data_IF_158777297002
#
_entry.id   IF_158777297002
#
_cell.length_a   1.000
_cell.length_b   1.000
_cell.length_c   1.000
_cell.angle_alpha   90.00
_cell.angle_beta   90.00
_cell.angle_gamma   90.00
#
_symmetry.space_group_name_H-M   'P 1'
#
loop_
_entity.id
_entity.type
_entity.pdbx_description
1 polymer ?
#
# COMPACT_ATOMS: atom_id res chain seq x y z
N UNK A 1 5.62 -27.19 -11.04
CA UNK A 1 5.14 -27.16 -10.14
C UNK A 1 5.20 -25.36 -9.96
N UNK A 2 3.90 -24.57 -9.53
CA UNK A 2 4.47 -23.33 -9.44
C UNK A 2 4.07 -23.05 -7.85
N UNK A 3 3.93 -22.26 -6.98
CA UNK A 3 3.58 -21.99 -6.12
C UNK A 3 2.39 -22.05 -5.75
N UNK A 4 1.98 -23.12 -4.85
CA UNK A 4 0.35 -22.49 -4.85
C UNK A 4 -0.48 -21.56 -4.03
N UNK A 5 -1.51 -20.64 -4.66
CA UNK A 5 -2.09 -19.72 -3.28
C UNK A 5 -2.45 -20.33 -2.55
N UNK A 6 -2.46 -21.17 -1.71
CA UNK A 6 -2.52 -21.41 -0.13
C UNK A 6 -1.20 -21.80 0.13
N UNK A 7 -0.09 -22.05 -0.33
CA UNK A 7 1.20 -22.27 0.18
C UNK A 7 1.60 -20.41 0.47
N UNK A 8 0.90 -20.03 -0.68
CA UNK A 8 1.19 -18.20 -0.29
C UNK A 8 0.48 -17.65 1.48
N UNK A 9 -0.44 -17.66 1.15
CA UNK A 9 -1.58 -17.29 2.20
C UNK A 9 -1.13 -17.67 3.51
N UNK A 10 -0.66 -19.49 3.42
CA UNK A 10 0.24 -19.95 4.48
C UNK A 10 1.43 -19.04 4.94
N UNK A 11 2.64 -18.65 4.37
CA UNK A 11 3.83 -18.16 4.52
C UNK A 11 3.42 -16.25 4.89
N UNK A 12 2.33 -16.09 4.18
CA UNK A 12 1.73 -14.48 4.76
C UNK A 12 1.23 -14.28 6.16
N UNK A 13 0.44 -15.47 6.59
CA UNK A 13 0.03 -15.46 7.57
C UNK A 13 1.19 -15.98 8.64
N UNK A 14 1.93 -16.59 8.51
CA UNK A 14 3.48 -16.86 9.36
C UNK A 14 3.87 -15.87 9.39
N UNK A 15 4.34 -15.10 8.23
CA UNK A 15 4.94 -13.79 8.57
C UNK A 15 4.35 -12.35 9.42
N UNK A 16 2.80 -12.55 9.37
CA UNK A 16 2.62 -11.68 10.26
C UNK A 16 2.53 -12.05 11.56
N UNK A 17 2.44 -13.13 11.78
CA UNK A 17 2.77 -14.02 13.18
C UNK A 17 4.16 -12.86 13.42
N UNK A 18 5.01 -12.84 12.95
CA UNK A 18 6.13 -13.10 13.40
C UNK A 18 6.24 -11.30 13.62
N UNK A 19 5.83 -10.45 13.06
CA UNK A 19 5.63 -9.22 12.81
C UNK A 19 5.20 -8.39 13.90
N UNK A 20 4.23 -9.37 15.02
CA UNK A 20 3.36 -8.77 15.62
C UNK A 20 3.57 -7.47 16.52
N UNK A 21 5.17 -7.96 16.72
CA UNK A 21 5.73 -6.72 17.94
C UNK A 21 6.59 -5.73 17.20
N UNK A 22 6.67 -5.31 16.08
CA UNK A 22 7.40 -4.17 15.04
C UNK A 22 6.97 -3.27 14.79
N UNK A 23 5.49 -2.76 15.32
CA UNK A 23 4.55 -2.10 14.92
C UNK A 23 4.01 -1.86 13.25
N UNK A 24 3.63 -2.70 13.04
CA UNK A 24 3.84 -2.95 11.82
C UNK A 24 4.58 -2.58 10.39
N UNK A 25 6.06 -2.62 10.94
CA UNK A 25 6.77 -2.00 10.35
C UNK A 25 7.05 -3.22 8.81
N UNK A 26 7.36 -4.36 9.33
CA UNK A 26 8.04 -5.40 8.41
C UNK A 26 6.78 -6.01 7.67
N UNK A 27 5.51 -5.54 8.06
CA UNK A 27 4.14 -6.18 7.51
C UNK A 27 3.74 -5.14 6.32
N UNK A 28 3.44 -4.05 6.98
CA UNK A 28 3.75 -2.75 6.17
C UNK A 28 4.59 -2.34 5.23
N UNK A 29 5.59 -2.57 5.25
CA UNK A 29 6.48 -2.41 4.37
C UNK A 29 6.19 -3.31 2.98
N UNK A 30 6.13 -4.70 3.36
CA UNK A 30 5.83 -5.45 2.43
C UNK A 30 4.23 -5.41 1.77
N UNK A 31 3.50 -4.79 2.40
CA UNK A 31 2.28 -3.88 1.79
C UNK A 31 2.35 -3.36 1.02
N UNK A 32 3.03 -2.23 1.20
CA UNK A 32 3.36 -0.95 0.50
C UNK A 32 4.04 -1.66 -0.39
N UNK A 33 5.33 -2.57 -0.42
CA UNK A 33 5.89 -2.93 -1.79
C UNK A 33 5.18 -3.71 -3.00
N UNK A 34 4.23 -4.09 -1.79
CA UNK A 34 2.89 -5.22 -3.07
C UNK A 34 2.48 -3.70 -4.21
N UNK A 35 1.60 -2.98 -3.19
CA UNK A 35 0.69 -1.82 -3.80
C UNK A 35 1.77 -1.42 -5.08
N UNK A 36 3.14 -1.01 -4.64
CA UNK A 36 4.33 -0.31 -5.66
C UNK A 36 4.34 -1.54 -6.81
N UNK A 37 4.29 -2.63 -6.59
CA UNK A 37 4.51 -3.47 -7.57
C UNK A 37 2.92 -3.90 -8.05
N UNK A 38 2.13 -3.24 -7.91
CA UNK A 38 0.79 -3.37 -8.42
C UNK A 38 0.40 -2.43 -9.11
N UNK A 39 0.61 -1.58 -8.31
CA UNK A 39 0.98 0.26 -9.40
C UNK A 39 1.45 -0.10 -10.61
N UNK A 40 2.80 -0.38 -10.55
CA UNK A 40 3.93 -0.91 -11.54
C UNK A 40 2.88 -2.08 -12.74
N UNK A 41 2.36 -2.33 -12.56
CA UNK A 41 1.55 -3.93 -13.30
C UNK A 41 0.55 -2.97 -13.91
N UNK A 42 -0.18 -2.07 -13.81
CA UNK A 42 -1.33 -1.33 -13.98
C UNK A 42 -1.00 -0.40 -15.23
N UNK A 43 -0.09 0.56 -14.54
CA UNK A 43 0.76 1.52 -16.03
C UNK A 43 1.43 0.26 -16.84
N UNK A 44 1.79 -0.62 -16.66
CA UNK A 44 2.60 -1.60 -17.66
C UNK A 44 1.15 -2.18 -18.74
N UNK A 45 0.39 -2.63 -18.16
CA UNK A 45 -0.55 -3.18 -18.86
C UNK A 45 -1.79 -2.99 -18.82
N UNK A 46 -2.40 -1.71 -18.17
CA UNK A 46 -3.66 -0.93 -18.28
C UNK A 46 -4.24 -1.95 -17.30
N UNK A 47 -5.77 -1.61 -17.57
CA UNK A 47 -7.13 -2.00 -16.93
C UNK A 47 -7.06 -3.72 -16.81
N UNK A 48 -6.98 -3.78 -15.58
CA UNK A 48 -6.95 -5.23 -15.23
C UNK A 48 -8.06 -5.67 -14.78
N UNK A 49 -8.45 -5.72 -13.74
CA UNK A 49 -10.31 -6.09 -12.89
C UNK A 49 -10.20 -5.46 -11.52
N UNK A 50 -11.56 -5.60 -10.95
CA UNK A 50 -11.59 -4.71 -9.76
C UNK A 50 -11.28 -5.61 -8.31
N UNK A 51 -10.84 -7.07 -8.77
CA UNK A 51 -10.73 -7.75 -7.48
C UNK A 51 -9.22 -7.39 -7.27
N UNK A 52 -8.34 -7.10 -8.38
CA UNK A 52 -7.33 -6.51 -8.33
C UNK A 52 -6.74 -5.42 -7.62
N UNK A 53 -7.45 -4.28 -8.17
CA UNK A 53 -8.14 -2.81 -7.23
C UNK A 53 -8.31 -3.15 -6.09
N UNK A 54 -9.21 -3.93 -5.58
CA UNK A 54 -9.32 -4.22 -4.10
C UNK A 54 -8.29 -4.97 -3.38
N UNK A 55 -7.92 -5.45 -4.01
CA UNK A 55 -6.75 -6.11 -3.15
C UNK A 55 -5.23 -4.89 -2.98
N UNK A 56 -5.01 -4.18 -4.29
CA UNK A 56 -3.79 -3.05 -4.33
C UNK A 56 -4.74 -1.51 -3.14
N UNK A 57 -5.91 -1.27 -3.29
CA UNK A 57 -6.19 -0.80 -2.26
C UNK A 57 -5.83 -0.99 -0.50
N UNK A 58 -6.16 -2.19 -0.42
CA UNK A 58 -6.00 -2.80 0.84
C UNK A 58 -4.38 -2.85 0.88
N UNK A 59 -4.10 -3.03 0.49
CA UNK A 59 -2.69 -3.60 0.48
C UNK A 59 -1.66 -2.08 1.01
N UNK A 60 -2.30 -1.12 0.09
CA UNK A 60 -1.89 0.35 0.48
C UNK A 60 -2.46 1.03 1.71
N UNK A 61 -4.00 0.74 1.98
CA UNK A 61 -4.22 0.82 3.37
C UNK A 61 -3.34 0.20 4.28
N UNK A 62 -3.23 -1.06 4.27
CA UNK A 62 -2.72 -1.23 5.84
C UNK A 62 -1.02 -0.84 5.89
N UNK A 63 -0.63 -0.56 4.44
CA UNK A 63 0.97 1.07 4.88
C UNK A 63 0.43 2.15 5.22
N UNK A 64 -0.48 2.60 5.12
CA UNK A 64 -0.98 3.92 5.45
C UNK A 64 -1.68 3.67 6.93
N UNK A 65 -2.10 2.68 7.63
CA UNK A 65 -2.34 2.64 9.14
C UNK A 65 -0.95 2.80 9.39
N UNK A 66 -0.04 1.55 9.11
CA UNK A 66 1.06 0.86 9.90
C UNK A 66 2.13 2.87 9.73
N UNK A 67 2.16 3.26 8.95
CA UNK A 67 2.52 4.69 8.50
C UNK A 67 1.81 5.69 9.91
N UNK A 68 0.62 5.61 9.88
CA UNK A 68 -0.13 6.54 10.77
C UNK A 68 -0.08 6.82 12.24
N UNK A 69 0.57 5.21 12.61
CA UNK A 69 0.96 4.76 13.26
C UNK A 69 1.99 5.29 14.28
N UNK A 70 3.33 5.63 13.51
CA UNK A 70 4.98 5.94 14.03
C UNK A 70 5.64 6.51 12.33
N UNK A 71 5.45 7.80 13.23
CA UNK A 71 5.46 9.15 12.77
C UNK A 71 7.76 8.85 11.88
N UNK A 72 8.12 7.68 12.71
CA UNK A 72 9.48 7.78 11.47
C UNK A 72 9.47 6.60 10.70
N UNK A 73 8.25 5.61 11.20
CA UNK A 73 7.88 4.88 9.87
C UNK A 73 6.74 5.59 8.60
N UNK A 74 6.34 6.50 8.84
CA UNK A 74 6.11 7.64 7.84
C UNK A 74 7.27 8.41 7.11
N UNK A 75 8.12 8.54 7.62
CA UNK A 75 9.50 9.71 7.16
C UNK A 75 10.21 8.69 6.54
N UNK A 76 10.32 7.58 6.88
CA UNK A 76 10.74 6.08 5.87
C UNK A 76 10.10 5.90 4.99
N UNK A 77 8.71 5.77 4.67
CA UNK A 77 7.54 5.60 3.43
C UNK A 77 7.33 6.87 3.01
N UNK A 78 7.39 7.72 3.29
CA UNK A 78 6.99 9.37 2.70
C UNK A 78 7.09 8.86 1.47
N UNK A 79 8.04 9.36 0.17
CA UNK A 79 8.26 9.29 -0.58
C UNK A 79 8.26 7.99 -1.80
N UNK A 80 8.09 6.89 -1.11
CA UNK A 80 7.01 5.34 -1.55
C UNK A 80 5.51 5.61 -2.05
N UNK A 81 4.83 6.36 -0.63
CA UNK A 81 3.68 6.04 -0.70
C UNK A 81 2.93 7.57 -1.84
N UNK A 82 3.67 8.93 -1.78
CA UNK A 82 3.79 9.36 -2.72
C UNK A 82 3.36 8.96 -4.16
N UNK A 83 5.32 8.18 -4.47
CA UNK A 83 5.06 7.46 -5.90
C UNK A 83 3.42 6.67 -6.18
N UNK A 84 2.87 6.01 -5.38
CA UNK A 84 1.92 5.35 -5.49
C UNK A 84 1.06 6.57 -5.68
N UNK A 85 0.70 7.87 -4.94
CA UNK A 85 -0.34 8.22 -5.20
C UNK A 85 -0.11 9.07 -6.51
N UNK A 86 0.94 9.86 -7.08
CA UNK A 86 0.91 10.47 -8.28
C UNK A 86 1.33 9.35 -9.72
N UNK A 87 1.66 8.47 -9.40
CA UNK A 87 1.27 7.01 -10.13
C UNK A 87 -0.25 7.16 -10.48
N UNK A 88 -1.13 7.01 -9.70
CA UNK A 88 -2.66 6.70 -9.68
C UNK A 88 -2.75 8.29 -10.17
N UNK A 89 -2.19 9.61 -10.06
CA UNK A 89 -3.05 10.80 -10.38
C UNK A 89 -3.47 11.01 -11.83
N UNK A 90 -4.42 10.76 -12.08
CA UNK A 90 -5.19 11.21 -13.69
C UNK A 90 -5.64 9.30 -14.16
N UNK A 91 -5.28 8.42 -13.22
CA UNK A 91 -5.37 6.86 -14.09
C UNK A 91 -7.36 6.78 -14.01
N UNK A 92 -7.92 7.53 -13.48
CA UNK A 92 -9.34 7.23 -13.59
C UNK A 92 -9.94 5.73 -12.77
N UNK A 93 -11.32 5.59 -12.55
CA UNK A 93 -11.74 4.37 -12.30
C UNK A 93 -12.05 4.52 -10.72
N UNK A 94 -11.92 5.62 -10.30
CA UNK A 94 -12.03 5.97 -8.21
C UNK A 94 -10.87 5.34 -7.45
N UNK A 95 -9.96 4.51 -8.27
CA UNK A 95 -8.81 4.30 -7.64
C UNK A 95 -7.99 5.61 -6.83
N UNK A 96 -8.08 6.17 -7.99
CA UNK A 96 -7.19 7.78 -7.59
C UNK A 96 -7.81 8.62 -6.38
N UNK A 97 -9.41 8.64 -6.31
CA UNK A 97 -10.17 9.33 -5.15
C UNK A 97 -9.80 8.42 -4.13
N UNK A 98 -9.80 6.80 -3.96
CA UNK A 98 -9.32 6.15 -2.65
C UNK A 98 -8.04 6.19 -2.48
N UNK A 99 -6.82 6.18 -3.24
CA UNK A 99 -5.72 6.38 -3.13
C UNK A 99 -5.24 7.80 -2.38
N UNK A 100 -6.04 8.89 -2.82
CA UNK A 100 -5.55 10.26 -2.58
C UNK A 100 -6.36 10.36 -1.10
N UNK A 101 -7.39 9.79 -0.49
CA UNK A 101 -8.18 9.56 0.52
C UNK A 101 -7.46 9.08 1.73
N UNK A 102 -6.71 7.77 0.95
CA UNK A 102 -6.19 7.26 2.21
C UNK A 102 -4.60 8.11 2.28
N UNK A 103 -4.06 8.44 1.87
CA UNK A 103 -2.26 9.58 1.68
C UNK A 103 -2.90 10.62 2.66
N UNK A 104 -3.65 11.37 2.20
CA UNK A 104 -4.37 12.51 3.10
C UNK A 104 -5.00 12.56 4.33
N UNK A 105 -5.01 11.01 4.77
CA UNK A 105 -5.78 10.63 6.01
C UNK A 105 -4.52 10.76 7.07
N UNK A 106 -3.12 10.23 6.80
CA UNK A 106 -1.68 10.68 7.31
C UNK A 106 -1.90 11.82 8.07
N UNK A 107 -1.78 11.82 10.19
CA UNK A 107 -1.77 12.82 10.54
C UNK A 107 -0.71 13.36 10.48
N UNK A 108 0.71 13.22 10.16
CA UNK A 108 1.41 13.63 9.80
C UNK A 108 1.91 14.46 8.57
N UNK A 109 0.60 14.42 7.40
CA UNK A 109 0.49 15.52 6.38
C UNK A 109 0.53 17.28 7.26
N UNK A 110 0.83 17.28 7.17
CA UNK A 110 1.01 19.19 7.41
C UNK A 110 -0.22 19.92 6.16
N UNK A 111 -0.85 20.43 6.39
CA UNK A 111 -1.27 21.13 5.83
C UNK A 111 -1.16 22.12 5.43
N UNK A 112 -0.03 22.18 4.33
CA UNK A 112 0.46 23.17 3.65
C UNK A 112 0.14 24.26 3.04
N UNK A 113 -0.83 25.10 3.94
CA UNK A 113 -1.32 26.34 3.94
C UNK A 113 -0.11 27.54 4.38
N UNK A 114 -0.45 27.16 2.98
CA UNK A 114 0.57 28.53 2.37
C UNK A 114 -0.32 29.47 1.28
#
# INVERSE_FOLDING_TARGET
MGFSIDTAQQVLAKFADICVNDNGKWYGDLALYFAECATDFTLGYGDIDEDFYEVLGDAYHEAIVAAGQDEELYKLWKDRLESVLHDFAGFGWGMEEYICEEYYSLPWIQEDNE
#
